data_IF_220696448948
#
_entry.id   IF_220696448948
#
_cell.length_a   1.000
_cell.length_b   1.000
_cell.length_c   1.000
_cell.angle_alpha   90.00
_cell.angle_beta   90.00
_cell.angle_gamma   90.00
#
_symmetry.space_group_name_H-M   'P 1'
#
loop_
_entity.id
_entity.type
_entity.pdbx_description
1 polymer ?
#
# COMPACT_ATOMS: atom_id res chain seq x y z
N UNK A 1 11.25 24.10 4.31
CA UNK A 1 11.09 22.71 5.31
C UNK A 1 9.93 22.26 5.70
N UNK A 2 8.72 23.24 6.20
CA UNK A 2 7.39 22.54 6.38
C UNK A 2 6.63 22.09 5.18
N UNK A 3 6.91 22.89 3.94
CA UNK A 3 6.53 22.28 2.85
C UNK A 3 6.81 20.86 2.58
N UNK A 4 7.94 20.69 2.65
CA UNK A 4 8.56 19.38 2.45
C UNK A 4 7.60 18.43 3.32
N UNK A 5 7.79 18.92 4.75
CA UNK A 5 7.20 17.27 5.41
C UNK A 5 5.44 17.41 5.16
N UNK A 6 4.99 18.73 4.98
CA UNK A 6 3.70 18.44 4.53
C UNK A 6 3.51 17.14 2.65
N UNK A 7 4.37 17.86 2.30
CA UNK A 7 4.69 16.75 1.10
C UNK A 7 4.85 15.20 0.96
N UNK A 8 5.55 14.86 2.08
CA UNK A 8 5.98 13.32 2.55
C UNK A 8 4.84 12.49 3.23
N UNK A 9 3.98 13.55 4.24
CA UNK A 9 2.61 13.15 5.11
C UNK A 9 2.04 12.93 3.80
N UNK A 10 1.52 13.55 2.84
CA UNK A 10 0.25 13.62 1.70
C UNK A 10 1.30 12.32 0.98
N UNK A 11 1.85 11.72 0.49
CA UNK A 11 2.37 10.83 -0.11
C UNK A 11 2.48 9.62 0.50
N UNK A 12 2.54 9.50 1.91
CA UNK A 12 2.29 8.44 2.95
C UNK A 12 0.94 8.04 3.00
N UNK A 13 -0.07 9.63 3.30
CA UNK A 13 -1.46 8.65 3.33
C UNK A 13 -2.02 7.99 1.97
N UNK A 14 -1.25 8.95 1.00
CA UNK A 14 -2.04 8.04 -0.68
C UNK A 14 -1.41 6.60 -0.95
N UNK A 15 -0.09 6.16 -0.58
CA UNK A 15 0.66 4.99 -0.61
C UNK A 15 -0.44 4.21 0.47
N UNK A 16 -1.26 4.78 1.78
CA UNK A 16 -1.76 3.75 2.75
C UNK A 16 -3.42 3.40 1.90
N UNK A 17 -3.85 4.50 1.56
CA UNK A 17 -5.00 4.52 0.77
C UNK A 17 -5.20 3.45 -0.02
N UNK A 18 -3.98 3.13 -1.21
CA UNK A 18 -3.49 2.46 -2.10
C UNK A 18 -3.74 1.05 -1.72
N UNK A 19 -2.52 0.48 -0.13
CA UNK A 19 -2.32 -1.02 0.26
C UNK A 19 -3.83 -0.85 0.60
N UNK A 20 -5.15 -0.02 1.49
CA UNK A 20 -6.16 -0.53 1.81
C UNK A 20 -6.96 -1.14 0.63
N UNK A 21 -7.15 -0.08 -0.88
CA UNK A 21 -7.82 -0.44 -1.56
C UNK A 21 -7.32 -1.81 -2.10
N UNK A 22 -6.02 -2.28 -2.72
CA UNK A 22 -5.41 -3.50 -3.09
C UNK A 22 -5.59 -4.44 -2.76
N UNK A 23 -6.05 -4.07 -0.99
CA UNK A 23 -6.45 -5.11 0.05
C UNK A 23 -7.66 -5.77 -0.16
N UNK A 24 -8.64 -5.04 -0.66
CA UNK A 24 -9.94 -5.33 -0.49
C UNK A 24 -10.93 -5.06 0.44
N UNK A 25 -10.35 -4.74 2.16
CA UNK A 25 -10.83 -4.64 3.14
C UNK A 25 -10.04 -5.10 3.79
N UNK A 26 -9.53 -6.55 3.69
CA UNK A 26 -8.55 -7.52 4.19
C UNK A 26 -7.88 -7.04 5.53
N UNK A 27 -7.46 -5.57 5.36
CA UNK A 27 -6.99 -4.42 6.21
C UNK A 27 -7.59 -3.20 6.10
N UNK A 28 -7.70 -2.38 7.02
CA UNK A 28 -8.77 -0.98 6.84
C UNK A 28 -7.37 0.07 6.87
N UNK A 29 -7.76 1.07 6.41
CA UNK A 29 -6.47 2.57 6.32
C UNK A 29 -6.77 2.54 7.70
N UNK A 30 -7.42 2.22 8.78
CA UNK A 30 -7.02 2.93 10.37
C UNK A 30 -5.96 1.82 10.99
N UNK A 31 -6.50 0.51 10.57
CA UNK A 31 -5.13 -0.29 10.52
C UNK A 31 -3.64 0.17 10.10
N UNK A 32 -3.54 0.51 9.11
CA UNK A 32 -2.08 0.25 8.27
C UNK A 32 -1.86 2.05 9.11
N UNK A 33 -2.55 2.33 9.34
CA UNK A 33 -1.80 4.07 9.61
C UNK A 33 -1.36 3.92 11.30
N UNK A 34 -2.04 2.78 12.08
CA UNK A 34 -1.61 2.47 13.24
C UNK A 34 -0.04 1.24 12.98
N UNK A 35 0.39 1.00 12.18
CA UNK A 35 1.36 0.25 11.54
C UNK A 35 2.68 1.22 12.12
N UNK A 36 3.78 0.32 11.67
CA UNK A 36 5.25 0.98 11.70
C UNK A 36 4.99 0.53 10.16
N UNK A 37 5.78 1.41 9.62
CA UNK A 37 6.53 1.62 8.30
C UNK A 37 7.02 0.15 7.47
N UNK A 38 7.95 -0.51 8.61
CA UNK A 38 8.41 -1.34 8.21
C UNK A 38 7.75 -2.88 7.78
N UNK A 39 6.00 -2.67 9.19
CA UNK A 39 5.19 -3.41 8.34
C UNK A 39 4.43 -3.47 7.43
N UNK A 40 4.30 -2.13 7.16
CA UNK A 40 3.30 -1.93 5.85
C UNK A 40 4.16 -2.14 4.58
N UNK A 41 5.86 -2.07 4.03
CA UNK A 41 6.32 -2.47 3.24
C UNK A 41 6.28 -3.81 3.12
N UNK A 42 5.81 -4.30 4.14
CA UNK A 42 5.71 -5.97 3.21
C UNK A 42 4.23 -6.15 2.95
N UNK A 43 3.56 -5.40 3.20
CA UNK A 43 1.81 -5.39 2.24
C UNK A 43 2.21 -4.86 0.71
N UNK A 44 3.29 -4.12 0.76
CA UNK A 44 3.68 -3.66 -0.69
C UNK A 44 4.21 -4.35 -1.48
N UNK A 45 4.84 -5.64 -1.01
CA UNK A 45 6.17 -6.40 -1.02
C UNK A 45 4.72 -7.73 -1.75
N UNK A 46 3.78 -8.02 -0.96
CA UNK A 46 2.69 -8.60 -1.43
C UNK A 46 1.90 -8.22 -2.50
N UNK A 47 1.87 -6.96 -2.78
CA UNK A 47 1.19 -6.78 -4.39
C UNK A 47 1.94 -6.78 -5.16
N UNK A 48 2.92 -6.93 -4.70
CA UNK A 48 3.68 -6.29 -5.92
C UNK A 48 3.87 -8.14 -6.00
N UNK A 49 4.19 -9.18 -5.88
CA UNK A 49 4.10 -10.27 -6.10
C UNK A 49 3.41 -10.77 -6.75
N UNK A 50 1.99 -10.30 -6.46
CA UNK A 50 0.41 -10.62 -6.91
C UNK A 50 0.25 -10.14 -8.31
N UNK A 51 0.48 -8.64 -8.50
CA UNK A 51 1.39 -7.91 -9.66
C UNK A 51 1.60 -9.02 -10.57
N UNK A 52 2.63 -9.15 -10.66
CA UNK A 52 3.92 -9.95 -10.90
C UNK A 52 3.17 -11.39 -11.50
N UNK A 53 2.45 -12.29 -10.49
CA UNK A 53 1.47 -13.16 -10.88
C UNK A 53 0.43 -13.34 -12.20
N UNK A 54 -0.30 -11.89 -11.89
CA UNK A 54 -1.57 -11.93 -12.59
C UNK A 54 -0.44 -11.61 -14.60
N UNK A 55 0.88 -10.88 -14.48
CA UNK A 55 1.12 -10.76 -15.54
C UNK A 55 1.47 -11.95 -15.99
N UNK A 56 2.24 -12.84 -15.48
CA UNK A 56 2.66 -14.09 -15.61
C UNK A 56 1.68 -14.77 -16.66
N UNK A 57 0.35 -14.52 -15.61
CA UNK A 57 -0.69 -15.76 -15.82
C UNK A 57 -2.07 -14.59 -16.84
N UNK A 58 -1.53 -13.65 -17.62
CA UNK A 58 -2.53 -13.16 -18.02
C UNK A 58 -3.75 -12.37 -17.83
N UNK A 59 -4.18 -12.38 -16.31
CA UNK A 59 -5.33 -12.44 -15.98
C UNK A 59 -5.12 -11.77 -14.88
N UNK A 60 -5.85 -10.89 -14.25
CA UNK A 60 -5.88 -10.09 -13.15
C UNK A 60 -6.13 -10.83 -11.84
N UNK A 61 -5.19 -10.92 -11.26
CA UNK A 61 -5.57 -11.79 -10.02
C UNK A 61 -5.25 -10.56 -8.93
N UNK A 62 -6.26 -10.10 -8.40
CA UNK A 62 -6.39 -8.76 -7.78
C UNK A 62 -7.72 -9.23 -6.65
#
# INVERSE_FOLDING_TARGET
MLEGYEKEVKRLKEHIAKLSWYMRGGVTYEQLMQMCLRDISRFTDVIDENMELSKKAKQLIL
#
